data_IF_527308363473
#
_entry.id   IF_527308363473
#
_cell.length_a   1.000
_cell.length_b   1.000
_cell.length_c   1.000
_cell.angle_alpha   90.00
_cell.angle_beta   90.00
_cell.angle_gamma   90.00
#
_symmetry.space_group_name_H-M   'P 1'
#
loop_
_entity.id
_entity.type
_entity.pdbx_description
1 polymer ?
#
# COMPACT_ATOMS: atom_id res chain seq x y z
N UNK A 1 -24.93 22.65 4.53
CA UNK A 1 -24.68 23.29 3.54
C UNK A 1 -23.90 22.62 2.68
N UNK A 2 -23.97 22.43 1.50
CA UNK A 2 -23.54 21.83 0.10
C UNK A 2 -22.20 22.22 -0.50
N UNK A 3 -21.25 22.66 0.69
CA UNK A 3 -20.22 23.67 -0.10
C UNK A 3 -19.50 22.77 -1.16
N UNK A 4 -19.19 22.89 -2.49
CA UNK A 4 -18.52 22.36 -3.58
C UNK A 4 -17.07 22.17 -3.16
N UNK A 5 -17.09 20.81 -3.50
CA UNK A 5 -15.09 20.58 -2.95
C UNK A 5 -14.28 21.19 -3.82
N UNK A 6 -13.57 22.01 -3.63
CA UNK A 6 -12.19 22.55 -4.45
C UNK A 6 -11.54 21.96 -5.45
N UNK A 7 -11.32 22.02 -6.73
CA UNK A 7 -11.08 21.01 -7.80
C UNK A 7 -9.58 21.18 -7.38
N UNK A 8 -9.08 22.48 -6.48
CA UNK A 8 -7.48 21.99 -6.59
C UNK A 8 -7.24 21.29 -5.20
N UNK A 9 -7.98 20.96 -3.70
CA UNK A 9 -8.19 20.17 -2.97
C UNK A 9 -7.94 19.08 -3.58
N UNK A 10 -8.61 18.36 -4.32
CA UNK A 10 -8.78 17.21 -5.43
C UNK A 10 -7.35 16.54 -5.40
N UNK A 11 -6.88 17.97 -7.11
CA UNK A 11 -5.58 18.02 -7.39
C UNK A 11 -4.79 17.50 -6.53
N UNK A 12 -4.67 18.21 -5.09
CA UNK A 12 -3.58 18.48 -4.35
C UNK A 12 -3.67 16.54 -3.89
N UNK A 13 -4.92 16.14 -3.52
CA UNK A 13 -4.77 14.76 -2.97
C UNK A 13 -4.24 13.49 -4.09
N UNK A 14 -4.42 13.90 -5.29
CA UNK A 14 -3.88 12.86 -6.02
C UNK A 14 -2.47 13.37 -6.53
N UNK A 15 -1.66 14.51 -6.46
CA UNK A 15 -0.69 14.83 -6.60
C UNK A 15 0.09 14.45 -5.25
N UNK A 16 -0.34 13.99 -4.51
CA UNK A 16 0.15 13.43 -2.87
C UNK A 16 0.96 12.01 -3.44
N UNK A 17 -0.52 10.94 -4.03
CA UNK A 17 -0.23 9.63 -4.43
C UNK A 17 1.11 9.91 -5.77
N UNK A 18 0.60 10.71 -6.21
CA UNK A 18 1.78 11.00 -7.38
C UNK A 18 3.29 11.06 -6.60
N UNK A 19 3.40 11.65 -5.59
CA UNK A 19 4.44 12.33 -4.75
C UNK A 19 5.08 10.91 -4.42
N UNK A 20 4.17 10.28 -3.60
CA UNK A 20 4.08 9.26 -2.15
C UNK A 20 4.83 8.20 -3.29
N UNK A 21 4.64 7.77 -3.95
CA UNK A 21 4.82 6.59 -5.21
C UNK A 21 6.33 7.04 -5.44
N UNK A 22 6.75 8.35 -6.10
CA UNK A 22 8.12 8.74 -6.48
C UNK A 22 9.05 7.66 -5.19
N UNK A 23 8.76 8.56 -3.57
CA UNK A 23 9.46 7.49 -2.64
C UNK A 23 9.65 6.24 -2.75
N UNK A 24 8.16 5.65 -2.67
CA UNK A 24 8.29 4.25 -2.74
C UNK A 24 9.18 3.62 -3.61
N UNK A 25 9.30 3.81 -5.22
CA UNK A 25 9.97 3.25 -5.99
C UNK A 25 11.25 3.80 -6.01
N UNK A 26 11.86 4.58 -5.94
CA UNK A 26 12.98 5.46 -6.24
C UNK A 26 13.74 4.29 -4.29
N UNK A 27 13.13 5.22 -3.70
CA UNK A 27 14.17 4.54 -2.09
C UNK A 27 13.98 3.77 -1.68
N UNK A 28 12.45 2.76 -2.09
CA UNK A 28 12.15 1.40 -0.63
C UNK A 28 12.66 0.33 -2.01
N UNK A 29 12.26 0.30 -3.23
CA UNK A 29 12.58 -0.77 -3.96
C UNK A 29 13.89 -0.74 -5.07
N UNK A 30 14.40 0.73 -5.54
CA UNK A 30 15.72 0.18 -6.34
C UNK A 30 16.52 0.88 -5.87
N UNK A 31 17.13 1.83 -5.18
CA UNK A 31 18.06 2.81 -4.92
C UNK A 31 18.71 2.17 -3.78
N UNK A 32 17.97 2.10 -2.47
CA UNK A 32 18.45 2.09 -0.91
C UNK A 32 19.10 0.55 -0.91
N UNK A 33 18.34 -0.88 -1.56
CA UNK A 33 18.70 -2.01 -0.93
C UNK A 33 20.35 -1.93 -2.20
N UNK A 34 20.21 -1.91 -3.18
CA UNK A 34 21.70 -1.91 -3.95
C UNK A 34 22.81 -1.32 -2.52
N UNK A 35 22.23 0.10 -2.95
CA UNK A 35 23.38 0.68 -2.52
C UNK A 35 24.14 0.38 -1.14
N UNK A 36 23.01 0.45 -0.04
CA UNK A 36 23.63 -0.30 1.39
C UNK A 36 24.34 -1.21 1.35
N UNK A 37 24.12 -2.06 1.02
CA UNK A 37 25.02 -3.33 0.24
C UNK A 37 26.14 -3.29 -0.47
N UNK A 38 25.86 -2.45 -1.53
CA UNK A 38 27.91 -2.60 -1.98
C UNK A 38 28.64 -1.40 -0.84
N UNK A 39 27.88 -0.79 0.16
CA UNK A 39 28.43 -0.36 1.09
C UNK A 39 28.86 -1.02 2.00
N UNK A 40 28.85 -2.70 2.10
CA UNK A 40 28.88 -3.47 3.00
C UNK A 40 28.31 -3.67 4.24
N UNK A 41 27.01 -3.10 3.79
CA UNK A 41 25.58 -3.60 5.08
C UNK A 41 25.52 -5.11 4.54
N UNK A 42 24.85 -5.81 5.68
CA UNK A 42 24.64 -7.15 5.38
C UNK A 42 23.36 -7.26 4.72
N UNK A 43 23.07 -8.27 4.01
CA UNK A 43 21.62 -8.40 3.47
C UNK A 43 20.83 -8.84 4.98
N UNK A 44 21.22 -9.45 5.92
CA UNK A 44 20.16 -9.35 7.58
C UNK A 44 20.48 -8.19 7.99
N UNK A 45 21.09 -7.29 7.91
CA UNK A 45 21.18 -6.25 8.75
C UNK A 45 19.95 -4.68 7.52
N UNK A 46 20.14 -4.93 6.04
CA UNK A 46 19.03 -4.51 5.32
C UNK A 46 17.68 -5.20 5.86
N UNK A 47 17.64 -6.38 5.73
CA UNK A 47 16.22 -7.25 6.27
C UNK A 47 15.71 -6.82 7.54
N UNK A 48 16.78 -6.96 8.97
CA UNK A 48 15.87 -6.14 9.94
C UNK A 48 15.66 -5.08 10.03
N UNK A 49 15.93 -3.97 9.15
CA UNK A 49 15.97 -2.49 9.77
C UNK A 49 14.49 -2.34 8.54
N UNK A 50 14.00 -2.98 7.25
CA UNK A 50 13.03 -3.28 6.66
C UNK A 50 11.79 -4.36 7.31
N UNK A 51 12.16 -4.95 8.33
CA UNK A 51 11.12 -5.59 9.14
C UNK A 51 11.03 -5.11 10.04
N UNK A 52 11.71 -4.46 10.80
CA UNK A 52 12.07 -3.51 12.32
C UNK A 52 10.86 -2.13 11.90
N UNK A 53 11.55 -1.65 10.81
CA UNK A 53 10.68 -0.18 10.45
C UNK A 53 9.11 -0.71 10.16
N UNK A 54 8.89 -1.53 9.26
CA UNK A 54 7.55 -2.35 9.18
C UNK A 54 6.39 -2.33 10.30
N UNK A 55 7.48 -3.43 11.31
CA UNK A 55 6.64 -3.69 12.99
C UNK A 55 6.18 -2.09 13.68
N UNK A 56 7.09 -1.62 13.53
CA UNK A 56 6.80 0.01 14.11
C UNK A 56 5.45 0.80 13.79
N UNK A 57 5.33 0.48 12.03
CA UNK A 57 4.82 1.29 11.64
C UNK A 57 2.89 0.43 11.67
N UNK A 58 2.96 -0.96 11.89
CA UNK A 58 2.12 -2.03 12.24
C UNK A 58 1.27 -1.13 13.23
N UNK A 59 2.33 -1.29 14.30
CA UNK A 59 2.02 -1.25 16.31
C UNK A 59 1.46 0.48 16.26
N UNK A 60 2.29 1.46 15.47
CA UNK A 60 1.93 3.02 15.70
C UNK A 60 0.46 3.32 14.45
N UNK A 61 0.18 2.19 13.94
CA UNK A 61 -0.67 2.75 13.08
C UNK A 61 -2.25 2.96 13.36
N UNK A 62 -2.97 2.08 14.53
CA UNK A 62 -4.07 2.06 15.22
C UNK A 62 -4.21 3.77 16.08
N UNK A 63 -2.81 3.98 16.28
CA UNK A 63 -2.87 5.05 17.61
C UNK A 63 -2.62 6.63 16.44
N UNK A 64 -1.89 6.25 15.32
CA UNK A 64 -1.98 7.26 14.27
C UNK A 64 -3.52 7.82 14.00
N UNK A 65 -4.27 6.83 13.41
CA UNK A 65 -5.71 6.88 13.08
C UNK A 65 -6.66 7.74 14.30
N UNK A 66 -6.36 7.07 15.96
CA UNK A 66 -7.18 7.86 16.75
C UNK A 66 -6.61 9.18 17.26
N UNK A 67 -5.53 9.55 16.99
CA UNK A 67 -4.36 10.41 17.41
C UNK A 67 -5.00 11.68 16.02
N UNK A 68 -5.60 11.82 14.78
CA UNK A 68 -5.57 11.81 13.26
C UNK A 68 -7.37 12.57 13.96
N UNK A 69 -8.31 11.14 14.85
CA UNK A 69 -9.59 11.51 14.37
C UNK A 69 -10.11 12.63 16.14
N UNK A 70 -8.73 12.42 17.05
CA UNK A 70 -9.09 13.28 18.01
C UNK A 70 -8.56 14.89 17.70
N UNK A 71 -7.34 15.05 17.06
CA UNK A 71 -6.84 16.42 16.42
C UNK A 71 -8.32 17.13 15.95
N UNK A 72 -8.87 16.05 14.97
CA UNK A 72 -10.29 16.91 13.98
C UNK A 72 -9.63 17.16 12.63
N UNK A 73 -8.43 16.98 12.35
CA UNK A 73 -7.35 17.43 11.89
C UNK A 73 -6.17 16.49 11.13
N UNK A 74 -6.04 16.11 9.77
CA UNK A 74 -4.95 15.12 9.35
C UNK A 74 -3.99 15.66 8.61
N UNK A 75 -4.84 16.43 8.30
CA UNK A 75 -3.65 17.43 7.29
C UNK A 75 -2.27 17.74 8.17
N UNK A 76 -2.14 18.77 9.58
CA UNK A 76 -1.01 18.80 10.17
C UNK A 76 0.08 17.42 10.20
N UNK A 77 -0.78 16.33 10.77
CA UNK A 77 0.06 15.40 10.87
C UNK A 77 0.57 14.24 9.50
N UNK A 78 -0.19 14.68 8.72
CA UNK A 78 0.96 13.90 7.20
C UNK A 78 1.87 15.51 6.88
N UNK A 79 1.54 16.72 7.15
CA UNK A 79 2.70 17.26 6.98
C UNK A 79 4.01 16.70 8.02
N UNK A 80 3.55 16.98 8.80
CA UNK A 80 4.84 16.25 10.02
C UNK A 80 5.47 15.13 9.48
N UNK A 81 4.22 14.07 9.06
CA UNK A 81 4.85 12.47 8.36
C UNK A 81 5.88 12.61 7.11
N UNK A 82 5.52 13.50 6.77
CA UNK A 82 5.87 13.30 5.06
C UNK A 82 7.22 14.50 5.33
N UNK A 83 7.16 15.91 5.93
CA UNK A 83 8.74 16.45 6.34
C UNK A 83 9.24 15.41 7.12
N UNK A 84 9.04 14.91 7.93
CA UNK A 84 10.19 13.86 8.40
C UNK A 84 10.81 12.86 7.36
N UNK A 85 10.06 12.01 6.65
CA UNK A 85 9.95 11.57 5.11
C UNK A 85 11.20 12.18 4.27
N UNK A 86 11.10 13.25 3.90
CA UNK A 86 11.83 14.14 3.49
C UNK A 86 13.19 14.82 4.38
N UNK A 87 13.56 14.76 4.98
CA UNK A 87 14.63 15.32 5.51
C UNK A 87 15.55 14.24 6.38
N UNK A 88 14.75 12.64 6.19
CA UNK A 88 15.56 11.28 6.38
C UNK A 88 16.05 11.09 5.31
N UNK A 89 15.25 11.64 4.26
CA UNK A 89 15.62 10.95 2.59
C UNK A 89 16.73 12.05 2.34
N UNK A 90 16.58 13.16 2.79
CA UNK A 90 17.86 14.21 2.29
C UNK A 90 19.02 13.91 3.35
N UNK A 91 19.22 13.21 4.11
CA UNK A 91 20.18 12.94 5.22
C UNK A 91 20.57 11.59 4.53
N UNK A 92 19.91 10.78 3.77
CA UNK A 92 20.18 9.63 3.20
C UNK A 92 21.07 10.07 1.96
N UNK A 93 21.25 10.90 1.19
CA UNK A 93 22.04 11.90 0.21
C UNK A 93 23.07 12.09 0.82
N UNK A 94 23.33 12.78 2.02
CA UNK A 94 24.85 13.39 2.73
C UNK A 94 25.60 12.27 3.21
N UNK A 95 24.96 11.01 4.24
CA UNK A 95 25.45 10.52 5.24
C UNK A 95 26.30 9.33 4.67
N UNK A 96 27.48 9.57 5.25
CA UNK A 96 28.88 8.23 4.99
C UNK A 96 29.00 7.14 5.66
N UNK A 97 28.35 6.92 7.13
CA UNK A 97 27.94 5.78 7.83
C UNK A 97 26.62 4.62 7.22
N UNK A 98 27.44 3.26 7.23
CA UNK A 98 26.25 2.49 7.08
C UNK A 98 25.45 2.36 8.06
N UNK A 99 25.39 2.57 9.45
CA UNK A 99 24.67 2.29 10.68
C UNK A 99 23.88 3.42 10.28
N UNK A 100 23.94 4.87 9.96
CA UNK A 100 23.39 6.18 9.71
C UNK A 100 22.32 5.90 8.49
N UNK A 101 23.07 5.23 7.88
CA UNK A 101 21.70 5.14 6.86
C UNK A 101 21.04 4.40 6.88
N UNK A 102 21.10 2.85 7.29
CA UNK A 102 19.97 2.13 7.65
C UNK A 102 19.03 3.06 8.77
N UNK A 103 19.71 3.54 9.50
CA UNK A 103 19.11 4.63 10.91
C UNK A 103 17.58 5.33 10.25
N UNK A 104 18.59 6.24 8.77
CA UNK A 104 17.81 7.23 8.16
C UNK A 104 16.69 6.48 7.45
N UNK A 105 16.92 5.54 6.79
CA UNK A 105 15.92 4.87 6.13
C UNK A 105 14.81 3.87 6.89
N UNK A 106 15.24 3.66 8.44
CA UNK A 106 14.24 3.16 8.68
C UNK A 106 13.20 4.56 9.14
N UNK A 107 13.62 5.88 9.56
CA UNK A 107 13.19 6.32 9.62
C UNK A 107 12.40 7.28 8.39
N UNK A 108 12.72 7.05 7.16
CA UNK A 108 11.94 7.68 6.30
C UNK A 108 10.98 6.51 5.97
N UNK A 109 11.42 5.53 6.04
CA UNK A 109 10.35 4.44 5.64
C UNK A 109 9.14 4.19 6.68
N UNK A 110 9.68 4.72 7.76
CA UNK A 110 8.21 4.27 9.32
C UNK A 110 7.55 5.90 8.57
N UNK A 111 8.16 7.15 8.65
CA UNK A 111 6.82 8.56 8.12
C UNK A 111 6.33 8.32 6.81
N UNK A 112 7.06 7.80 5.84
CA UNK A 112 6.43 7.54 4.41
C UNK A 112 5.20 6.81 4.82
N UNK A 113 5.12 5.98 5.57
CA UNK A 113 3.72 4.76 6.08
C UNK A 113 2.85 4.65 6.94
N UNK A 114 3.37 5.84 8.17
CA UNK A 114 3.04 6.28 8.87
C UNK A 114 1.59 7.54 8.01
N UNK A 115 2.33 8.59 7.16
CA UNK A 115 1.55 9.95 6.10
C UNK A 115 0.76 8.80 5.52
N UNK A 116 0.72 7.47 4.48
CA UNK A 116 -0.14 7.14 3.70
C UNK A 116 -1.40 6.61 4.74
N UNK A 117 -0.96 6.26 6.17
CA UNK A 117 -2.36 6.27 6.46
C UNK A 117 -3.20 7.40 6.92
N UNK A 118 -2.35 8.33 7.28
CA UNK A 118 -3.09 9.57 7.12
C UNK A 118 -3.78 10.50 5.96
N UNK A 119 -3.16 9.75 4.85
CA UNK A 119 -3.42 10.16 3.41
C UNK A 119 -4.66 9.81 2.89
N UNK A 120 -4.90 8.39 3.43
CA UNK A 120 -5.67 7.50 3.03
C UNK A 120 -6.95 7.94 3.64
N UNK A 121 -7.00 8.46 5.36
CA UNK A 121 -8.37 8.82 5.69
C UNK A 121 -8.71 10.26 5.05
N UNK A 122 -8.22 11.49 4.50
CA UNK A 122 -8.24 11.96 3.33
C UNK A 122 -9.31 12.01 2.76
N UNK A 123 -9.15 11.01 2.33
CA UNK A 123 -10.17 10.86 1.00
C UNK A 123 -11.48 10.87 1.40
N UNK A 124 -12.23 11.29 2.49
CA UNK A 124 -14.02 11.50 2.76
C UNK A 124 -13.64 13.34 2.81
N UNK A 125 -12.62 14.06 2.79
CA UNK A 125 -12.29 15.24 2.93
C UNK A 125 -12.39 15.85 1.38
N UNK A 126 -12.05 15.20 0.47
CA UNK A 126 -11.26 15.52 -0.65
C UNK A 126 -12.62 14.78 -1.89
N UNK A 127 -13.66 14.10 -1.41
CA UNK A 127 -14.87 13.38 -2.37
C UNK A 127 -16.01 13.30 -1.45
N UNK A 128 -17.04 13.39 -2.44
CA UNK A 128 -18.26 13.17 -2.20
C UNK A 128 -18.65 11.59 -2.55
N UNK A 129 -19.91 11.14 -1.62
CA UNK A 129 -19.84 9.46 -1.57
C UNK A 129 -19.73 9.25 -3.05
N UNK A 130 -20.61 10.11 -3.80
CA UNK A 130 -21.02 9.77 -5.44
C UNK A 130 -19.39 9.75 -6.61
N UNK A 131 -18.55 10.27 -6.11
CA UNK A 131 -17.08 10.90 -6.83
C UNK A 131 -16.45 9.58 -6.57
N UNK A 132 -16.20 9.49 -5.20
CA UNK A 132 -14.96 8.62 -4.06
C UNK A 132 -14.37 7.80 -4.86
N UNK A 133 -15.07 6.97 -5.89
CA UNK A 133 -14.43 5.98 -6.69
C UNK A 133 -13.98 6.69 -7.55
N UNK A 134 -13.80 7.83 -8.36
CA UNK A 134 -13.13 8.38 -9.44
C UNK A 134 -11.88 9.18 -9.10
N UNK A 135 -11.86 9.79 -7.90
CA UNK A 135 -10.84 10.24 -6.73
C UNK A 135 -9.96 9.51 -6.58
N UNK A 136 -10.27 8.13 -5.88
CA UNK A 136 -9.52 7.23 -5.49
C UNK A 136 -8.53 6.43 -6.86
N UNK A 137 -9.15 5.92 -7.70
CA UNK A 137 -8.91 5.50 -9.12
C UNK A 137 -7.87 6.66 -9.75
N UNK A 138 -8.60 8.19 -9.72
CA UNK A 138 -6.81 9.42 -10.17
C UNK A 138 -5.90 9.33 -9.51
N UNK A 139 -5.88 9.08 -7.59
CA UNK A 139 -5.06 8.98 -6.62
C UNK A 139 -4.30 7.94 -7.50
N UNK A 140 -4.36 6.37 -7.36
CA UNK A 140 -4.01 5.19 -7.84
C UNK A 140 -3.24 5.26 -9.03
N UNK A 141 -4.07 5.76 -10.19
CA UNK A 141 -3.52 5.79 -11.35
C UNK A 141 -2.30 7.01 -11.35
N UNK A 142 -2.73 8.28 -10.98
CA UNK A 142 -1.63 8.97 -10.83
C UNK A 142 -0.60 8.53 -10.15
N UNK A 143 -0.39 7.87 -8.87
CA UNK A 143 0.98 7.33 -8.24
C UNK A 143 1.34 6.29 -8.96
N UNK A 144 0.77 5.42 -9.92
CA UNK A 144 1.66 4.54 -10.62
C UNK A 144 2.20 5.45 -11.94
N UNK A 145 2.04 6.68 -12.27
CA UNK A 145 2.36 7.23 -13.24
C UNK A 145 3.60 8.22 -12.40
N UNK A 146 3.29 8.34 -11.31
CA UNK A 146 4.43 8.91 -10.31
C UNK A 146 5.90 8.48 -10.31
N UNK A 147 5.53 6.72 -10.04
CA UNK A 147 6.43 5.77 -9.85
C UNK A 147 7.48 6.09 -10.98
N UNK A 148 6.54 5.89 -12.47
CA UNK A 148 7.16 5.71 -14.07
C UNK A 148 7.88 6.99 -14.06
N UNK A 149 7.40 8.11 -13.73
CA UNK A 149 8.17 9.24 -13.63
C UNK A 149 9.13 9.90 -13.23
N UNK A 150 8.72 9.64 -11.67
CA UNK A 150 9.91 9.73 -10.70
C UNK A 150 10.88 9.22 -10.98
N UNK A 151 11.22 7.52 -11.40
CA UNK A 151 12.06 7.22 -11.66
C UNK A 151 13.10 7.60 -12.80
N UNK A 152 12.06 7.76 -13.79
CA UNK A 152 13.01 8.74 -15.01
C UNK A 152 13.77 9.63 -14.54
N UNK A 153 13.22 10.77 -13.70
CA UNK A 153 13.77 11.92 -13.50
C UNK A 153 14.84 11.61 -12.49
N UNK A 154 14.42 10.79 -11.81
CA UNK A 154 15.71 10.74 -10.80
C UNK A 154 17.42 9.89 -11.04
N UNK A 155 16.79 8.83 -12.25
CA UNK A 155 18.28 8.13 -12.81
C UNK A 155 19.19 8.69 -13.74
N UNK A 156 19.00 10.07 -14.00
CA UNK A 156 20.37 10.91 -14.12
C UNK A 156 21.34 11.62 -13.31
N UNK A 157 20.65 11.24 -11.87
CA UNK A 157 21.43 11.53 -10.77
C UNK A 157 21.97 10.13 -10.02
N UNK A 158 21.47 8.96 -10.16
CA UNK A 158 21.74 7.45 -9.68
C UNK A 158 22.80 6.97 -10.47
N UNK A 159 23.94 6.88 -10.40
CA UNK A 159 24.85 6.00 -10.81
C UNK A 159 24.94 4.59 -10.68
N UNK A 160 25.98 3.90 -10.84
CA UNK A 160 26.42 2.71 -10.14
C UNK A 160 26.79 2.40 -8.79
N UNK A 161 26.95 1.79 -7.92
CA UNK A 161 27.50 1.23 -6.66
C UNK A 161 27.35 2.53 -5.56
N UNK A 162 27.99 3.05 -5.30
CA UNK A 162 27.74 4.15 -3.99
C UNK A 162 27.75 5.69 -4.93
N UNK A 163 27.96 5.53 -6.26
CA UNK A 163 26.98 6.89 -6.89
C UNK A 163 25.00 6.74 -7.04
N UNK A 164 24.83 5.50 -6.67
CA UNK A 164 23.50 5.29 -6.20
C UNK A 164 23.21 6.42 -5.08
N UNK A 165 23.77 6.94 -4.41
CA UNK A 165 23.34 7.69 -3.20
C UNK A 165 22.82 9.00 -3.84
N UNK A 166 23.11 9.55 -4.87
CA UNK A 166 22.84 10.87 -5.71
C UNK A 166 21.20 10.48 -6.27
N UNK A 167 20.60 9.68 -6.05
CA UNK A 167 18.96 9.53 -6.62
C UNK A 167 18.17 9.99 -5.04
N UNK A 168 18.97 10.16 -3.49
CA UNK A 168 17.81 10.31 -2.52
C UNK A 168 17.96 11.79 -2.48
N UNK A 169 18.75 12.87 -2.81
CA UNK A 169 17.87 13.85 -2.58
C UNK A 169 17.18 14.63 -3.69
N UNK A 170 17.45 14.16 -5.30
CA UNK A 170 16.28 14.43 -5.81
C UNK A 170 14.74 14.14 -6.03
N UNK A 171 15.03 12.50 -5.10
CA UNK A 171 13.74 11.79 -4.85
C UNK A 171 12.91 12.33 -3.92
N UNK A 172 14.00 13.01 -2.64
CA UNK A 172 13.52 13.98 -2.03
C UNK A 172 12.59 15.05 -1.84
N UNK A 173 13.36 16.12 -2.95
CA UNK A 173 12.95 17.52 -3.53
C UNK A 173 11.42 17.11 -4.13
N UNK A 174 11.42 16.18 -4.93
CA UNK A 174 10.51 15.87 -5.79
C UNK A 174 9.12 15.26 -4.94
N UNK A 175 9.55 14.64 -3.63
CA UNK A 175 8.32 14.07 -2.90
C UNK A 175 7.68 15.56 -2.04
N UNK A 176 8.77 16.11 -1.82
CA UNK A 176 8.17 17.40 -1.33
C UNK A 176 7.81 18.24 -2.20
N UNK A 177 8.33 18.99 -3.85
CA UNK A 177 7.93 19.52 -4.49
C UNK A 177 5.85 18.86 -4.76
N UNK A 178 5.75 17.72 -5.24
CA UNK A 178 4.29 17.32 -5.63
C UNK A 178 3.20 16.74 -4.21
N UNK A 179 3.91 16.92 -3.20
CA UNK A 179 3.41 16.91 -2.04
C UNK A 179 2.48 18.14 -1.60
N UNK A 180 3.78 19.75 -1.87
CA UNK A 180 2.99 21.22 -2.09
C UNK A 180 1.22 21.23 -1.95
N UNK A 181 1.22 20.92 -3.08
CA UNK A 181 -0.23 21.03 -3.24
C UNK A 181 -1.41 20.26 -2.45
N UNK A 182 -0.84 19.33 -1.74
CA UNK A 182 -1.99 18.98 -0.82
C UNK A 182 -2.17 19.47 0.49
N UNK A 183 -0.56 20.22 0.98
CA UNK A 183 -0.35 21.25 2.36
C UNK A 183 -1.43 22.05 2.37
N UNK A 184 -0.98 22.72 0.39
CA UNK A 184 -1.95 24.13 0.29
C UNK A 184 -3.19 24.29 0.13
N UNK A 185 -3.76 23.43 -0.38
CA UNK A 185 -5.39 23.35 -1.35
C UNK A 185 -6.19 22.48 -0.51
N UNK A 186 -5.74 21.22 0.94
CA UNK A 186 -6.67 20.64 1.64
C UNK A 186 -6.92 21.21 2.60
N UNK A 187 -8.43 21.26 2.57
CA UNK A 187 -8.52 22.35 3.59
C UNK A 187 -9.77 21.15 4.67
N UNK A 188 -9.50 21.00 5.73
CA UNK A 188 -10.37 20.27 6.77
C UNK A 188 -11.29 21.30 7.97
N UNK A 189 -12.34 20.92 7.91
CA UNK A 189 -13.26 21.88 8.79
C UNK A 189 -13.58 21.35 9.64
N UNK A 190 -12.47 20.18 10.54
CA UNK A 190 -12.76 19.17 11.75
C UNK A 190 -12.60 20.37 12.66
N UNK A 191 -13.81 19.85 14.09
CA UNK A 191 -13.57 20.03 15.44
C UNK A 191 -12.76 19.40 15.91
N UNK A 192 -11.81 20.18 16.94
CA UNK A 192 -10.95 18.82 17.69
C UNK A 192 -11.62 18.27 18.90
N UNK A 193 -11.82 17.06 18.93
CA UNK A 193 -12.78 15.99 19.22
C UNK A 193 -12.36 15.62 20.37
N UNK A 194 -11.92 16.46 21.41
CA UNK A 194 -11.15 16.38 22.72
C UNK A 194 -9.75 16.65 23.02
N UNK A 195 -9.16 16.22 24.42
CA UNK A 195 -7.65 16.47 24.54
C UNK A 195 -7.03 15.43 23.88
N UNK A 196 -5.91 15.79 23.04
CA UNK A 196 -4.94 14.23 22.65
C UNK A 196 -4.47 14.02 24.03
N UNK A 197 -4.82 12.72 24.16
CA UNK A 197 -4.08 12.23 25.56
C UNK A 197 -2.54 11.36 25.08
N UNK A 198 -1.77 12.31 25.15
CA UNK A 198 0.02 11.95 25.25
C UNK A 198 0.06 10.92 25.71
N UNK A 199 -0.30 10.56 27.00
CA UNK A 199 -0.27 9.37 27.70
C UNK A 199 -0.49 8.11 27.13
N UNK A 200 -1.18 8.22 25.68
CA UNK A 200 -1.51 7.13 24.91
C UNK A 200 -0.46 6.45 24.38
N UNK A 201 0.76 7.38 24.14
CA UNK A 201 2.00 6.24 23.69
C UNK A 201 2.76 4.83 24.74
N UNK A 202 2.25 5.30 26.22
CA UNK A 202 2.21 3.99 27.42
C UNK A 202 1.50 2.85 27.16
N UNK A 203 0.42 2.88 26.15
CA UNK A 203 -0.70 1.89 26.19
C UNK A 203 -0.92 1.54 24.35
N UNK A 204 0.18 1.53 23.85
CA UNK A 204 0.03 0.78 22.52
C UNK A 204 -0.71 -0.33 22.41
N UNK A 205 -0.90 -1.23 23.28
CA UNK A 205 -1.34 -2.25 22.98
C UNK A 205 -2.62 -2.26 23.72
N UNK A 206 -3.09 -1.58 24.05
CA UNK A 206 -4.23 -1.34 25.10
C UNK A 206 -5.03 -0.64 23.95
N UNK A 207 -4.33 0.56 23.10
CA UNK A 207 -5.17 1.13 22.20
C UNK A 207 -5.84 0.19 21.00
N UNK A 208 -4.53 -0.65 20.51
CA UNK A 208 -4.89 -1.86 19.81
C UNK A 208 -5.97 -2.43 20.28
N UNK A 209 -5.87 -3.14 21.66
CA UNK A 209 -7.31 -3.70 21.53
C UNK A 209 -8.09 -2.97 21.84
N UNK A 210 -8.49 -1.77 22.66
CA UNK A 210 -9.96 -1.12 22.00
C UNK A 210 -10.17 -0.83 20.68
N UNK A 211 -9.42 -0.68 19.57
CA UNK A 211 -9.21 -0.79 18.20
C UNK A 211 -9.67 -1.62 17.78
N UNK A 212 -9.86 -2.91 18.24
CA UNK A 212 -10.05 -4.10 17.73
C UNK A 212 -11.55 -4.41 18.21
N UNK A 213 -11.35 -4.14 19.57
CA UNK A 213 -12.65 -4.34 20.32
C UNK A 213 -13.66 -3.24 19.67
N UNK A 214 -13.72 -2.08 19.58
CA UNK A 214 -14.27 -1.06 18.43
C UNK A 214 -14.79 -1.60 17.25
N UNK A 215 -13.98 -2.21 16.12
CA UNK A 215 -14.44 -3.04 15.35
C UNK A 215 -15.14 -4.15 15.57
N UNK A 216 -15.30 -4.67 16.66
CA UNK A 216 -16.22 -5.85 16.83
C UNK A 216 -17.94 -5.03 16.59
N UNK A 217 -18.08 -3.78 16.97
CA UNK A 217 -19.27 -3.40 17.50
C UNK A 217 -19.80 -2.99 15.65
N UNK A 218 -18.87 -3.33 14.94
CA UNK A 218 -19.29 -3.06 13.39
C UNK A 218 -18.85 -4.37 12.55
N UNK A 219 -19.91 -5.26 12.18
CA UNK A 219 -19.31 -6.50 12.04
C UNK A 219 -18.87 -6.78 10.60
N UNK A 220 -19.89 -6.20 9.79
CA UNK A 220 -19.33 -5.72 8.49
C UNK A 220 -17.71 -4.93 7.93
N UNK A 221 -17.66 -4.40 9.01
CA UNK A 221 -16.37 -3.76 9.10
C UNK A 221 -15.38 -4.45 8.93
N UNK A 222 -15.32 -5.63 10.50
CA UNK A 222 -14.64 -6.09 10.81
C UNK A 222 -14.36 -7.46 9.79
N UNK A 223 -15.86 -7.83 8.96
CA UNK A 223 -15.45 -8.88 7.98
C UNK A 223 -14.72 -8.38 6.89
N UNK A 224 -14.88 -7.05 6.65
CA UNK A 224 -13.95 -6.22 5.12
C UNK A 224 -12.49 -6.38 5.81
N UNK A 225 -12.14 -5.88 7.00
CA UNK A 225 -10.72 -5.89 7.48
C UNK A 225 -10.00 -7.36 7.60
N UNK A 226 -10.91 -8.30 8.22
CA UNK A 226 -9.96 -9.60 8.16
C UNK A 226 -10.12 -10.45 6.27
N UNK A 227 -11.11 -10.19 5.61
CA UNK A 227 -10.79 -10.18 3.99
C UNK A 227 -9.88 -9.38 3.57
N UNK A 228 -9.75 -8.21 4.05
CA UNK A 228 -8.76 -7.45 3.38
C UNK A 228 -7.09 -8.42 4.04
N UNK A 229 -7.51 -8.93 5.43
CA UNK A 229 -5.54 -9.09 5.56
C UNK A 229 -5.44 -10.47 4.77
N UNK A 230 -6.70 -10.90 4.07
CA UNK A 230 -6.08 -12.53 3.46
C UNK A 230 -5.57 -11.78 2.41
N UNK A 231 -6.36 -11.40 1.13
CA UNK A 231 -6.47 -10.61 0.07
C UNK A 231 -4.95 -9.96 -0.44
N UNK A 232 -4.87 -8.98 0.97
CA UNK A 232 -3.62 -8.14 0.65
C UNK A 232 -2.22 -9.13 0.71
N UNK A 233 -2.56 -10.02 1.78
CA UNK A 233 -1.36 -11.25 1.96
C UNK A 233 -0.60 -11.41 1.01
N UNK A 234 -1.87 -12.30 0.04
CA UNK A 234 -1.20 -12.76 -1.37
C UNK A 234 -1.33 -11.28 -2.32
N UNK A 235 -1.56 -10.52 -2.42
CA UNK A 235 -1.26 -9.55 -3.28
C UNK A 235 0.38 -8.71 -2.88
N UNK A 236 0.48 -8.30 -1.85
CA UNK A 236 2.13 -8.00 -1.46
C UNK A 236 2.66 -9.23 -1.50
N UNK A 237 2.64 -10.43 -1.26
CA UNK A 237 3.29 -11.81 -2.06
C UNK A 237 3.41 -11.77 -3.26
N UNK A 238 2.32 -11.98 -3.92
CA UNK A 238 2.74 -11.62 -5.47
C UNK A 238 3.87 -10.46 -6.12
N UNK A 239 3.72 -9.20 -5.64
CA UNK A 239 4.64 -8.39 -5.73
C UNK A 239 6.10 -8.83 -5.57
N UNK A 240 6.22 -9.27 -4.19
CA UNK A 240 7.56 -9.91 -3.95
C UNK A 240 8.07 -10.89 -4.62
N UNK A 241 7.55 -11.89 -5.02
CA UNK A 241 7.62 -13.35 -5.61
C UNK A 241 7.58 -13.51 -6.79
N UNK A 242 6.65 -12.09 -7.57
CA UNK A 242 6.77 -12.79 -9.19
C UNK A 242 7.62 -13.09 -9.84
N UNK A 243 8.82 -11.93 -9.79
CA UNK A 243 10.06 -12.20 -10.80
C UNK A 243 10.51 -13.83 -9.84
N UNK A 244 10.98 -14.00 -9.08
CA UNK A 244 11.17 -15.27 -9.03
C UNK A 244 10.28 -16.34 -9.50
N UNK A 245 9.12 -16.51 -9.72
CA UNK A 245 8.34 -17.30 -10.18
C UNK A 245 8.38 -16.93 -11.73
N UNK A 246 8.32 -16.35 -12.50
CA UNK A 246 8.71 -16.09 -13.52
C UNK A 246 10.11 -16.84 -14.03
N UNK A 247 11.08 -16.33 -13.42
CA UNK A 247 12.35 -17.19 -13.51
C UNK A 247 12.52 -18.43 -13.12
N UNK A 248 12.03 -18.93 -12.25
CA UNK A 248 12.31 -20.31 -11.66
C UNK A 248 10.93 -21.68 -12.45
N UNK A 249 10.12 -20.89 -11.98
CA UNK A 249 8.85 -21.99 -12.53
C UNK A 249 8.42 -21.67 -13.95
N UNK A 250 8.92 -20.78 -15.15
CA UNK A 250 8.30 -20.27 -16.13
C UNK A 250 9.62 -20.64 -17.05
N UNK A 251 11.14 -19.89 -16.61
CA UNK A 251 11.99 -19.68 -16.97
C UNK A 251 12.58 -18.71 -18.09
N UNK A 252 12.02 -17.50 -17.49
CA UNK A 252 11.72 -15.71 -18.17
C UNK A 252 13.10 -15.68 -18.06
N UNK A 253 14.24 -15.21 -18.88
CA UNK A 253 15.44 -14.03 -18.67
C UNK A 253 14.80 -12.79 -17.93
N UNK A 254 16.06 -12.06 -17.41
CA UNK A 254 16.30 -11.12 -16.57
C UNK A 254 15.33 -9.92 -17.47
N UNK A 255 15.51 -9.63 -18.91
CA UNK A 255 14.81 -8.56 -19.75
C UNK A 255 13.73 -9.29 -20.07
N UNK A 256 12.87 -10.30 -19.46
CA UNK A 256 11.77 -10.70 -20.08
C UNK A 256 10.91 -10.10 -18.69
N UNK A 257 11.42 -10.52 -17.43
CA UNK A 257 10.83 -10.39 -16.30
C UNK A 257 11.04 -8.87 -16.60
N UNK A 258 12.12 -8.14 -16.47
CA UNK A 258 12.25 -6.27 -16.61
C UNK A 258 10.91 -5.87 -17.32
N UNK A 259 10.69 -6.61 -18.69
CA UNK A 259 9.36 -6.31 -19.59
C UNK A 259 7.72 -6.29 -19.00
N UNK A 260 7.94 -7.48 -18.74
CA UNK A 260 6.36 -8.23 -17.70
C UNK A 260 6.77 -7.10 -16.81
N UNK A 261 7.62 -6.60 -15.88
CA UNK A 261 6.84 -5.50 -14.46
C UNK A 261 6.89 -4.29 -15.18
N UNK A 262 7.33 -3.94 -16.11
CA UNK A 262 7.05 -2.19 -16.88
C UNK A 262 5.93 -2.61 -17.28
N UNK A 263 5.54 -3.48 -18.08
CA UNK A 263 3.68 -3.88 -18.62
C UNK A 263 3.00 -3.66 -16.95
N UNK A 264 3.24 -4.74 -16.11
CA UNK A 264 2.34 -4.52 -15.34
C UNK A 264 2.36 -3.28 -14.51
N UNK A 265 2.95 -2.33 -14.39
CA UNK A 265 2.92 -1.24 -13.81
C UNK A 265 2.31 -0.07 -14.70
N UNK A 266 2.27 -0.23 -16.29
CA UNK A 266 1.65 0.21 -17.21
C UNK A 266 -0.02 0.35 -17.49
N UNK A 267 -0.29 -1.21 -17.07
CA UNK A 267 -1.23 -1.76 -16.90
C UNK A 267 -2.23 -1.60 -15.86
N UNK A 268 -1.20 -1.38 -14.54
CA UNK A 268 -1.67 -0.80 -13.19
C UNK A 268 -2.44 0.63 -13.29
N UNK A 269 -1.96 1.66 -14.07
CA UNK A 269 -2.69 2.87 -14.28
C UNK A 269 -3.86 2.80 -14.88
N UNK A 270 -4.14 1.92 -16.04
CA UNK A 270 -5.38 1.47 -16.53
C UNK A 270 -6.41 0.90 -15.64
N UNK A 271 -5.79 0.28 -14.50
CA UNK A 271 -6.54 -0.67 -13.21
C UNK A 271 -7.05 0.24 -12.59
N UNK A 272 -6.19 1.28 -12.14
CA UNK A 272 -6.33 2.34 -11.32
C UNK A 272 -7.50 3.25 -11.74
N UNK A 273 -7.61 3.88 -12.89
CA UNK A 273 -8.68 4.49 -13.55
C UNK A 273 -9.98 3.93 -13.72
N UNK A 274 -9.61 3.29 -14.26
CA UNK A 274 -11.12 1.99 -14.78
C UNK A 274 -11.29 1.57 -13.84
N UNK A 275 -10.78 0.94 -12.30
CA UNK A 275 -11.40 0.61 -11.07
C UNK A 275 -12.23 1.83 -10.54
N UNK A 276 -11.99 3.12 -10.49
CA UNK A 276 -12.44 4.13 -10.17
C UNK A 276 -14.02 4.34 -10.83
N UNK A 277 -14.52 4.48 -12.26
CA UNK A 277 -15.15 4.37 -13.01
C UNK A 277 -16.20 3.23 -12.24
N UNK A 278 -15.41 1.97 -12.55
CA UNK A 278 -16.67 0.81 -12.07
C UNK A 278 -16.69 1.42 -10.17
N UNK A 279 -16.26 1.50 -9.99
CA UNK A 279 -16.61 1.77 -8.28
C UNK A 279 -17.74 2.52 -8.15
N UNK A 280 -17.78 3.44 -9.00
CA UNK A 280 -19.15 4.43 -8.76
C UNK A 280 -20.30 3.76 -9.65
N UNK A 281 -19.99 3.16 -11.02
CA UNK A 281 -21.27 2.61 -11.55
C UNK A 281 -21.93 1.47 -10.93
N UNK A 282 -21.40 0.43 -10.37
CA UNK A 282 -21.38 -0.93 -9.72
C UNK A 282 -21.34 -1.02 -8.20
N UNK A 283 -20.80 -0.28 -7.29
CA UNK A 283 -20.58 -0.07 -5.99
C UNK A 283 -19.29 -0.63 -5.68
N UNK A 284 -18.58 -0.17 -4.66
CA UNK A 284 -16.91 -0.06 -4.36
C UNK A 284 -16.42 -1.83 -4.04
N UNK A 285 -17.89 -2.49 -3.18
CA UNK A 285 -17.57 -3.90 -2.77
C UNK A 285 -17.65 -4.57 -4.02
N UNK A 286 -18.58 -4.34 -4.93
CA UNK A 286 -18.90 -5.49 -6.07
C UNK A 286 -17.45 -5.72 -7.08
N UNK A 287 -16.90 -4.45 -7.18
CA UNK A 287 -15.73 -4.20 -8.01
C UNK A 287 -14.96 -5.03 -7.26
N UNK A 288 -14.79 -4.56 -5.92
CA UNK A 288 -13.33 -5.49 -5.08
C UNK A 288 -13.83 -6.88 -5.53
N UNK A 289 -15.08 -7.53 -5.08
CA UNK A 289 -15.46 -9.02 -5.58
C UNK A 289 -15.25 -8.97 -7.06
N UNK A 290 -15.47 -8.52 -7.98
CA UNK A 290 -14.98 -8.95 -9.19
C UNK A 290 -13.37 -9.01 -9.62
N UNK A 291 -12.78 -7.90 -8.59
CA UNK A 291 -11.40 -8.48 -8.74
C UNK A 291 -11.11 -9.40 -8.39
N UNK A 292 -11.59 -9.51 -7.35
CA UNK A 292 -10.79 -10.72 -6.16
C UNK A 292 -11.51 -11.91 -7.25
N UNK A 293 -12.50 -12.06 -8.24
CA UNK A 293 -12.22 -13.51 -8.94
C UNK A 293 -11.40 -13.30 -10.15
N UNK A 294 -10.92 -12.01 -10.59
CA UNK A 294 -9.87 -11.67 -11.64
C UNK A 294 -8.31 -12.43 -11.20
N UNK A 295 -8.08 -12.13 -10.04
CA UNK A 295 -6.94 -12.33 -8.91
C UNK A 295 -7.12 -14.04 -9.40
N UNK A 296 -8.27 -14.49 -8.90
CA UNK A 296 -8.05 -16.29 -8.59
C UNK A 296 -7.93 -16.76 -10.13
N UNK A 297 -8.66 -16.28 -11.31
CA UNK A 297 -8.67 -16.73 -12.90
C UNK A 297 -7.09 -16.31 -13.18
N UNK A 298 -6.68 -15.05 -12.65
CA UNK A 298 -4.72 -14.83 -13.29
C UNK A 298 -4.02 -16.00 -12.91
N UNK A 299 -4.22 -16.08 -11.26
CA UNK A 299 -3.61 -16.89 -10.81
C UNK A 299 -3.44 -18.46 -11.10
N UNK A 300 -5.09 -18.78 -11.08
CA UNK A 300 -4.91 -20.09 -12.07
C UNK A 300 -4.42 -20.28 -13.07
N UNK A 301 -4.40 -19.01 -14.10
CA UNK A 301 -3.51 -19.26 -15.50
C UNK A 301 -2.29 -19.55 -15.13
N UNK A 302 -1.62 -18.49 -14.24
CA UNK A 302 -0.39 -18.33 -13.92
C UNK A 302 0.05 -19.70 -12.99
N UNK A 303 -0.48 -20.60 -12.92
CA UNK A 303 0.08 -21.47 -12.20
C UNK A 303 -0.12 -22.65 -13.23
N UNK A 304 -0.82 -22.99 -15.24
CA UNK A 304 -1.09 -23.36 -15.31
C UNK A 304 -0.08 -23.46 -16.68
N UNK A 305 -0.31 -22.35 -16.97
CA UNK A 305 1.23 -21.88 -17.86
C UNK A 305 2.68 -22.34 -17.81
N UNK A 306 2.96 -22.89 -19.28
CA UNK A 306 4.39 -23.22 -18.95
C UNK A 306 4.80 -22.08 -19.88
N UNK A 307 4.21 -21.53 -20.78
CA UNK A 307 5.07 -20.73 -21.79
C UNK A 307 5.51 -19.60 -21.61
N UNK A 308 6.42 -18.77 -21.78
CA UNK A 308 7.49 -17.69 -21.51
C UNK A 308 6.09 -16.78 -22.27
N UNK A 309 6.07 -16.97 -23.50
CA UNK A 309 5.12 -16.08 -24.63
C UNK A 309 3.47 -15.74 -23.82
N UNK A 310 3.17 -16.41 -23.28
CA UNK A 310 1.79 -16.81 -22.97
C UNK A 310 1.63 -16.08 -20.99
N UNK A 311 2.85 -15.96 -20.68
CA UNK A 311 3.03 -15.18 -19.57
C UNK A 311 3.33 -14.13 -19.60
N UNK A 312 3.42 -13.62 -20.49
CA UNK A 312 3.08 -12.23 -20.75
C UNK A 312 2.06 -11.45 -20.97
N UNK A 313 1.22 -12.17 -20.97
CA UNK A 313 -0.30 -11.99 -20.72
C UNK A 313 -0.81 -12.01 -19.34
N UNK A 314 -0.13 -12.32 -18.31
CA UNK A 314 -0.02 -12.35 -16.41
C UNK A 314 0.14 -10.78 -16.07
N UNK A 315 1.27 -10.24 -16.50
CA UNK A 315 1.74 -9.03 -16.64
C UNK A 315 0.88 -7.91 -16.14
N UNK A 316 0.36 -7.50 -17.34
CA UNK A 316 -1.41 -6.87 -17.63
C UNK A 316 -2.65 -7.04 -16.74
N UNK A 317 -2.54 -8.10 -16.90
CA UNK A 317 -3.91 -8.66 -15.77
C UNK A 317 -3.25 -8.60 -14.27
N UNK A 318 -2.02 -8.48 -13.96
CA UNK A 318 -1.94 -8.65 -12.71
C UNK A 318 -2.19 -6.81 -12.20
N UNK A 319 -1.43 -6.26 -13.20
CA UNK A 319 -1.40 -4.66 -13.33
C UNK A 319 -2.40 -4.19 -12.92
N UNK A 320 -3.42 -4.38 -13.78
CA UNK A 320 -4.82 -4.36 -13.79
C UNK A 320 -5.61 -4.47 -12.57
N UNK A 321 -5.49 -5.66 -12.26
CA UNK A 321 -5.97 -6.11 -10.61
C UNK A 321 -5.31 -5.41 -9.60
N UNK A 322 -4.52 -4.85 -9.27
CA UNK A 322 -3.34 -4.63 -8.34
C UNK A 322 -4.24 -2.65 -8.63
N UNK A 323 -4.39 -1.96 -9.10
CA UNK A 323 -4.56 -1.41 -9.42
C UNK A 323 -6.09 -0.70 -9.10
N UNK A 324 -6.74 -1.74 -9.64
CA UNK A 324 -7.98 -1.82 -9.30
C UNK A 324 -8.64 -2.03 -7.59
N UNK A 325 -7.85 -3.21 -7.23
CA UNK A 325 -7.47 -3.35 -5.60
C UNK A 325 -7.85 -2.32 -4.80
N UNK A 326 -6.32 -1.87 -4.83
CA UNK A 326 -6.09 -0.61 -4.10
C UNK A 326 -7.02 0.45 -4.31
N UNK A 327 -8.05 0.66 -5.58
CA UNK A 327 -8.97 1.83 -5.67
C UNK A 327 -10.19 1.54 -4.94
N UNK A 328 -10.63 0.40 -5.16
CA UNK A 328 -11.54 -0.33 -4.25
C UNK A 328 -11.99 -0.49 -2.92
N UNK A 329 -10.71 -0.94 -2.68
CA UNK A 329 -10.67 -1.38 -1.43
C UNK A 329 -10.98 0.28 -0.42
N UNK A 330 -10.04 1.07 -0.08
CA UNK A 330 -10.30 2.09 0.17
C UNK A 330 -11.86 3.22 0.37
N UNK A 331 -12.13 2.47 -0.84
CA UNK A 331 -13.67 3.04 -0.65
C UNK A 331 -14.21 2.16 -0.21
N UNK A 332 -14.31 0.81 -0.13
CA UNK A 332 -15.06 0.10 0.85
C UNK A 332 -14.61 0.99 2.13
N UNK A 333 -13.82 0.71 2.71
CA UNK A 333 -13.76 0.90 4.00
C UNK A 333 -14.06 2.15 4.28
N UNK A 334 -14.43 3.47 3.79
CA UNK A 334 -14.78 4.54 3.81
C UNK A 334 -16.51 4.55 4.12
N UNK A 335 -17.13 3.24 2.96
CA UNK A 335 -18.38 3.08 3.16
C UNK A 335 -18.71 2.64 4.50
N UNK A 336 -18.29 1.87 4.89
CA UNK A 336 -18.49 1.18 6.06
C UNK A 336 -17.95 1.94 7.69
N UNK A 337 -17.08 2.53 7.87
CA UNK A 337 -16.41 3.18 8.63
C UNK A 337 -17.52 4.00 9.24
N UNK A 338 -17.82 4.44 10.75
CA UNK A 338 -18.36 5.93 10.82
C UNK A 338 -17.59 6.79 10.51
N UNK A 339 -17.95 8.17 10.18
CA UNK A 339 -17.26 8.91 9.52
C UNK A 339 -16.38 9.81 11.19
N UNK A 340 -16.57 9.91 12.28
CA UNK A 340 -16.18 10.17 13.30
C UNK A 340 -15.18 9.32 13.74
N UNK A 341 -14.97 8.28 13.07
CA UNK A 341 -13.80 7.26 13.64
C UNK A 341 -13.04 7.04 12.05
N UNK A 342 -13.00 7.77 10.92
CA UNK A 342 -12.71 6.64 10.10
C UNK A 342 -10.96 6.87 9.52
N UNK A 343 -10.07 7.90 10.82
CA UNK A 343 -8.85 7.43 11.10
C UNK A 343 -8.62 6.43 11.85
N UNK A 344 -9.44 5.62 12.75
CA UNK A 344 -9.15 5.25 13.84
C UNK A 344 -9.01 3.75 12.68
N UNK A 345 -10.18 3.52 11.94
CA UNK A 345 -10.48 2.23 11.03
C UNK A 345 -8.81 2.42 9.84
N UNK A 346 -8.50 3.25 9.22
CA UNK A 346 -7.31 3.23 8.31
C UNK A 346 -6.42 3.27 9.35
N UNK A 347 -6.02 2.98 10.68
CA UNK A 347 -5.17 2.76 11.28
C UNK A 347 -5.18 1.13 10.85
N UNK A 348 -6.51 0.40 11.45
CA UNK A 348 -6.70 -0.95 11.43
C UNK A 348 -6.07 -1.32 10.17
N UNK A 349 -6.74 -0.99 9.31
CA UNK A 349 -6.73 -0.83 7.76
C UNK A 349 -5.35 -1.33 7.31
N UNK A 350 -4.25 -0.01 7.99
CA UNK A 350 -3.11 -0.22 7.49
C UNK A 350 -1.96 -0.97 8.67
N UNK A 351 -2.57 -1.43 9.51
CA UNK A 351 -2.47 -2.59 10.39
C UNK A 351 -2.57 -4.06 9.79
N UNK A 352 -3.51 -4.15 9.13
CA UNK A 352 -3.81 -5.56 8.47
C UNK A 352 -2.91 -5.52 6.97
N UNK A 353 -2.84 -4.48 6.56
CA UNK A 353 -2.04 -4.50 5.21
C UNK A 353 -0.28 -4.77 5.69
N UNK A 354 -0.15 -4.65 6.67
CA UNK A 354 1.34 -4.72 7.10
C UNK A 354 1.33 -5.76 7.58
N UNK A 355 0.97 -6.70 8.29
CA UNK A 355 0.87 -7.66 8.75
C UNK A 355 0.75 -8.78 8.11
N UNK A 356 0.08 -8.52 6.57
CA UNK A 356 -0.09 -9.39 5.36
C UNK A 356 1.07 -9.13 4.80
N UNK A 357 1.85 -8.01 4.53
CA UNK A 357 3.17 -7.95 3.94
C UNK A 357 4.45 -9.31 4.65
N UNK A 358 3.85 -9.26 5.69
CA UNK A 358 5.05 -10.09 6.24
C UNK A 358 4.79 -11.79 6.53
N UNK A 359 3.49 -11.61 7.04
CA UNK A 359 2.79 -13.48 7.17
C UNK A 359 2.99 -13.68 5.42
N UNK A 360 2.26 -13.45 4.45
CA UNK A 360 2.32 -14.17 3.25
C UNK A 360 3.77 -14.56 2.46
N UNK A 361 4.87 -13.62 2.28
CA UNK A 361 6.21 -13.61 2.16
C UNK A 361 6.99 -15.41 3.21
N UNK A 362 6.27 -15.35 3.92
CA UNK A 362 6.65 -16.53 5.12
C UNK A 362 5.98 -17.90 5.02
N UNK A 363 5.41 -17.51 4.42
CA UNK A 363 3.81 -18.78 4.17
C UNK A 363 4.08 -19.21 2.84
N UNK A 364 4.46 -18.40 1.95
CA UNK A 364 5.21 -18.44 0.62
C UNK A 364 6.52 -20.08 0.34
N UNK A 365 7.15 -18.80 1.30
CA UNK A 365 8.86 -19.79 1.58
C UNK A 365 8.44 -21.23 1.93
N UNK A 366 8.31 -21.40 3.20
CA UNK A 366 7.82 -22.48 3.81
C UNK A 366 7.02 -23.23 2.96
N UNK A 367 5.97 -22.76 2.51
CA UNK A 367 5.46 -23.73 1.37
C UNK A 367 6.47 -24.06 0.51
N UNK A 368 7.47 -23.31 -0.53
CA UNK A 368 8.20 -23.92 -1.65
C UNK A 368 9.33 -24.79 -0.87
N UNK A 369 9.39 -24.51 0.64
CA UNK A 369 10.77 -25.20 1.46
C UNK A 369 10.11 -26.67 1.35
N UNK A 370 9.17 -26.61 2.02
CA UNK A 370 8.02 -27.91 2.07
C UNK A 370 8.52 -29.22 0.71
N UNK A 371 6.89 -28.19 -0.29
CA UNK A 371 7.26 -28.65 -1.24
C UNK A 371 8.14 -28.99 -1.78
N UNK A 372 9.74 -28.79 -1.91
CA UNK A 372 10.85 -29.34 -2.37
C UNK A 372 11.27 -30.60 -1.50
N UNK A 373 11.28 -30.84 -0.19
CA UNK A 373 11.44 -31.31 0.88
C UNK A 373 10.86 -32.54 0.17
N UNK A 374 9.38 -32.52 0.07
CA UNK A 374 8.37 -33.34 -0.82
C UNK A 374 8.85 -33.71 -1.80
N UNK A 375 9.96 -33.52 -2.57
CA UNK A 375 10.67 -34.35 -4.33
C UNK A 375 9.68 -33.50 -5.11
N UNK A 376 9.04 -32.18 -4.88
CA UNK A 376 8.40 -31.76 -5.87
C UNK A 376 9.10 -30.71 -6.90
N UNK A 377 10.55 -30.73 -6.64
CA UNK A 377 11.39 -29.39 -7.40
C UNK A 377 10.87 -28.38 -7.79
N UNK A 378 10.90 -27.88 -9.35
CA UNK A 378 9.78 -26.92 -10.06
C UNK A 378 8.31 -26.47 -9.49
N UNK A 379 7.92 -27.71 -9.53
CA UNK A 379 6.66 -27.64 -9.24
C UNK A 379 6.29 -26.53 -7.94
N UNK A 380 7.35 -27.18 -6.72
CA UNK A 380 7.21 -26.23 -5.58
C UNK A 380 6.69 -25.12 -5.34
N UNK A 381 7.24 -24.14 -7.01
CA UNK A 381 6.84 -22.64 -6.72
C UNK A 381 5.10 -22.76 -7.27
N UNK A 382 4.45 -23.92 -8.14
CA UNK A 382 3.06 -23.73 -8.51
C UNK A 382 2.44 -24.08 -7.24
N UNK A 383 2.96 -24.86 -6.38
CA UNK A 383 2.06 -25.05 -5.21
C UNK A 383 1.71 -24.29 -4.33
N UNK A 384 2.62 -23.24 -4.03
CA UNK A 384 3.23 -21.96 -3.26
C UNK A 384 2.29 -20.73 -4.03
N UNK A 385 1.81 -20.70 -5.15
CA UNK A 385 0.83 -20.27 -5.44
C UNK A 385 -0.96 -20.56 -5.99
N UNK A 386 -0.92 -21.70 -5.12
CA UNK A 386 -2.12 -22.42 -4.58
C UNK A 386 -2.16 -21.93 -3.79
N UNK A 387 -1.18 -22.02 -2.52
CA UNK A 387 -1.72 -21.23 -1.08
C UNK A 387 -2.19 -19.94 -1.01
N UNK A 388 -1.31 -18.70 -2.30
CA UNK A 388 -2.47 -17.59 -2.24
C UNK A 388 -3.57 -17.67 -3.17
N UNK A 389 -3.81 -18.76 -3.96
CA UNK A 389 -5.59 -18.89 -4.76
C UNK A 389 -6.39 -18.68 -3.43
N UNK A 390 -5.72 -19.51 -2.68
CA UNK A 390 -6.64 -20.12 -1.52
C UNK A 390 -6.85 -18.96 -0.65
N UNK A 391 -6.09 -18.00 -0.13
CA UNK A 391 -6.02 -16.71 0.83
C UNK A 391 -7.06 -16.06 0.22
N UNK A 392 -7.12 -15.89 -1.46
CA UNK A 392 -7.67 -14.95 -2.02
C UNK A 392 -9.21 -15.34 -2.14
N UNK A 393 -8.92 -16.34 -2.53
CA UNK A 393 -10.77 -17.05 -1.97
C UNK A 393 -11.65 -17.09 -0.59
N UNK A 394 -10.84 -17.21 0.67
CA UNK A 394 -11.20 -17.37 1.29
C UNK A 394 -11.40 -15.46 2.10
N UNK A 395 -10.31 -14.42 1.24
CA UNK A 395 -11.01 -13.11 1.77
C UNK A 395 -11.87 -13.17 0.69
N UNK A 396 -12.12 -13.01 -0.66
CA UNK A 396 -13.76 -13.18 -1.56
C UNK A 396 -14.74 -13.35 -0.78
N UNK A 397 -14.66 -14.88 -0.15
CA UNK A 397 -16.48 -15.20 0.89
C UNK A 397 -16.10 -14.61 1.77
N UNK A 398 -15.38 -14.28 2.98
CA UNK A 398 -15.68 -12.99 4.05
C UNK A 398 -15.69 -11.72 3.44
N UNK A 399 -15.46 -11.83 2.15
CA UNK A 399 -15.92 -10.39 1.79
C UNK A 399 -17.92 -10.43 1.33
N UNK A 400 -17.98 -11.35 0.21
CA UNK A 400 -19.71 -11.45 0.07
C UNK A 400 -20.76 -11.06 1.12
N UNK A 401 -20.61 -11.31 2.21
CA UNK A 401 -21.84 -11.08 3.11
C UNK A 401 -21.70 -9.29 3.73
N UNK A 402 -20.47 -9.27 2.87
CA UNK A 402 -20.37 -7.05 3.24
C UNK A 402 -21.51 -6.43 2.32
N UNK A 403 -22.39 -5.79 2.94
CA UNK A 403 -23.01 -4.71 1.82
C UNK A 403 -22.19 -3.89 1.20
N UNK A 404 -22.73 -3.64 0.01
CA UNK A 404 -22.22 -2.58 -0.40
C UNK A 404 -22.60 -0.73 -0.39
N UNK A 405 -23.84 -0.86 0.45
CA UNK A 405 -24.40 0.79 0.77
C UNK A 405 -23.58 0.91 2.07
N UNK A 406 -23.64 2.06 3.09
CA UNK A 406 -23.76 2.37 4.33
C UNK A 406 -24.83 1.21 5.30
N UNK A 407 -24.31 0.59 6.11
CA UNK A 407 -25.27 -0.43 6.59
C UNK A 407 -25.82 0.26 7.81
N UNK A 408 -27.06 0.07 7.77
CA UNK A 408 -28.23 0.60 8.48
C UNK A 408 -27.49 0.43 9.78
N UNK A 409 -26.60 1.30 10.71
CA UNK A 409 -26.17 0.82 11.89
C UNK A 409 -27.34 0.40 12.80
N UNK A 410 -27.39 -0.89 13.46
CA UNK A 410 -28.50 -1.57 13.69
C UNK A 410 -28.55 -0.82 15.04
N UNK A 411 -28.98 -0.09 15.65
CA UNK A 411 -29.25 0.50 17.35
C UNK A 411 -29.98 -1.07 17.69
N UNK A 412 -29.23 -1.66 18.20
CA UNK A 412 -29.48 -2.63 19.51
C UNK A 412 -30.22 -1.91 20.26
N UNK A 413 -31.05 -1.53 20.30
CA UNK A 413 -31.49 -1.19 21.81
C UNK A 413 -31.05 -2.04 22.90
#
# INVERSE_FOLDING_TARGET
MTGSIPLVAVLGWIAYDFANTIFSLNVVSRYFGPWILDRGASDLALGAVIAASGLVVALVSPLLGVVSDQLGRRKPLLIVCTLACVAATLGLGMVGSVWSALLLFALANVAYQAGLIVYDALLPVVSRTENRGRISGFGVGAGYLGAVIGLYLVQPFAGEGDERQGAFIPTALLFLLFALPAFLFIRERGERQGRVAWGAARGVIRQLRETIDHAGHYPNLRRFILSRFLYADAMNTIIVVMAIYAERAVGMSDTGIDSLLALSIVFAVVGGFGGGFFVERWGARRVLGVVLVGWLITLGLAMVMTSVTMFYAIGPMIGILLGATWTSDRVVLTRLAPAEHIGEFFGLYGLAGKLAGVVGPLVWAATVEISRFAGLGHSAYRVAVGVLIIAILLGYCGLRPVPDDKAVVISSA
#
